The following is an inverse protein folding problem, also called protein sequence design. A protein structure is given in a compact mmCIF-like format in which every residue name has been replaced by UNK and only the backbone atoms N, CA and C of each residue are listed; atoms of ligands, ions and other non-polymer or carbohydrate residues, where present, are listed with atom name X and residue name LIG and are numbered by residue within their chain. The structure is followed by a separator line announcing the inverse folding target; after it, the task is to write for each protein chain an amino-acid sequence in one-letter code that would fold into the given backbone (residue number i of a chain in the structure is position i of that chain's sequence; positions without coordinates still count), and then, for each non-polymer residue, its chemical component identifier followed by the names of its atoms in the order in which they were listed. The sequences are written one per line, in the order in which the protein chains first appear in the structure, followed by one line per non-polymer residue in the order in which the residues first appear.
data_IF_864114054080
#
_entry.id   IF_864114054080
#
_cell.length_a   1.000
_cell.length_b   1.000
_cell.length_c   1.000
_cell.angle_alpha   90.00
_cell.angle_beta   90.00
_cell.angle_gamma   90.00
#
_symmetry.space_group_name_H-M   'P 1'
#
loop_
_entity.id
_entity.type
_entity.pdbx_description
1 polymer ?
#
# COMPACT_ATOMS: atom_id res chain seq x y z
N UNK A 1 16.53 10.97 51.94
CA UNK A 1 16.55 9.40 51.44
C UNK A 1 17.97 9.28 50.81
N UNK A 2 19.00 8.60 50.83
CA UNK A 2 20.09 8.43 50.18
C UNK A 2 20.34 6.72 49.82
N UNK A 3 20.45 6.37 48.94
CA UNK A 3 21.60 5.43 48.50
C UNK A 3 22.90 5.10 48.39
N UNK A 4 23.58 4.01 49.13
CA UNK A 4 24.91 3.53 49.05
C UNK A 4 25.59 2.35 48.81
N UNK A 5 26.13 2.65 48.17
CA UNK A 5 26.66 0.75 47.88
C UNK A 5 28.00 0.36 48.56
N UNK A 6 28.44 -0.72 48.92
CA UNK A 6 29.41 -1.33 49.71
C UNK A 6 29.86 -2.73 48.56
N UNK A 7 30.78 -2.72 48.30
CA UNK A 7 30.93 -4.01 47.42
C UNK A 7 32.17 -4.55 47.98
N UNK A 8 31.90 -6.38 47.84
CA UNK A 8 32.58 -7.32 48.75
C UNK A 8 32.84 -7.20 50.34
N UNK A 9 31.80 -6.25 50.34
CA UNK A 9 31.73 -5.81 52.61
C UNK A 9 30.95 -7.03 52.89
N UNK A 10 31.68 -8.01 53.83
CA UNK A 10 31.15 -8.92 54.80
C UNK A 10 30.61 -8.09 56.12
N UNK A 11 30.58 -6.62 56.18
CA UNK A 11 29.91 -6.26 57.20
C UNK A 11 29.64 -4.87 57.53
N UNK A 12 28.72 -4.64 57.97
CA UNK A 12 28.73 -2.64 57.48
C UNK A 12 28.23 -2.45 59.02
N UNK A 13 28.54 -0.99 59.70
CA UNK A 13 27.65 -0.21 60.78
C UNK A 13 27.39 1.12 60.41
N UNK A 14 26.16 1.12 60.82
CA UNK A 14 24.65 2.44 60.72
C UNK A 14 25.02 3.17 61.95
N UNK A 15 25.56 4.37 61.95
CA UNK A 15 25.17 4.85 63.27
C UNK A 15 24.48 6.27 62.78
N UNK A 16 23.34 6.42 63.50
CA UNK A 16 22.54 7.70 63.47
C UNK A 16 22.77 8.46 64.67
N UNK A 17 22.69 10.09 64.05
CA UNK A 17 23.22 11.36 65.04
C UNK A 17 22.03 12.01 64.85
N UNK A 18 21.23 11.97 65.64
CA UNK A 18 19.52 12.53 65.50
C UNK A 18 18.56 12.46 66.75
N UNK A 19 18.08 13.58 66.68
CA UNK A 19 16.69 13.69 67.92
C UNK A 19 15.61 13.63 67.07
N UNK A 20 15.61 12.50 66.24
CA UNK A 20 13.81 12.29 65.49
C UNK A 20 13.86 11.03 64.90
N UNK A 21 12.95 10.75 64.06
CA UNK A 21 13.02 9.11 63.62
C UNK A 21 13.84 9.19 62.62
N UNK A 22 14.97 8.30 62.53
CA UNK A 22 15.97 7.50 61.84
C UNK A 22 15.56 6.31 61.19
N UNK A 23 15.95 5.69 59.54
CA UNK A 23 15.34 4.74 59.31
C UNK A 23 17.10 4.24 57.96
N UNK A 24 17.03 2.63 58.44
CA UNK A 24 18.25 2.40 57.51
C UNK A 24 17.47 0.54 56.61
N UNK A 25 17.70 0.89 55.90
CA UNK A 25 17.25 -0.39 54.80
C UNK A 25 18.66 -0.81 54.01
N UNK A 26 18.87 -2.06 54.41
CA UNK A 26 20.05 -2.66 53.70
C UNK A 26 19.79 -4.28 52.79
N UNK A 27 19.79 -3.57 51.36
CA UNK A 27 19.65 -4.61 50.45
C UNK A 27 20.63 -5.42 49.84
N UNK A 28 20.55 -6.92 49.21
CA UNK A 28 21.72 -6.85 48.03
C UNK A 28 21.14 -6.61 47.14
N UNK A 29 22.45 -5.95 45.93
CA UNK A 29 21.51 -5.79 44.55
C UNK A 29 22.21 -7.14 44.58
N UNK A 30 21.36 -8.25 43.56
CA UNK A 30 21.68 -8.99 42.46
C UNK A 30 21.41 -8.63 41.35
N UNK A 31 22.17 -7.94 40.10
CA UNK A 31 22.10 -7.51 39.13
C UNK A 31 21.96 -8.76 37.92
N UNK A 32 20.84 -9.11 38.09
CA UNK A 32 20.69 -10.04 37.00
C UNK A 32 21.36 -9.58 35.72
N UNK A 33 22.39 -10.02 34.97
CA UNK A 33 23.35 -9.38 34.23
C UNK A 33 23.13 -10.31 32.91
N UNK A 34 22.17 -10.94 32.49
CA UNK A 34 22.17 -11.34 31.64
C UNK A 34 20.78 -10.63 30.55
N UNK A 35 21.32 -10.53 29.38
CA UNK A 35 19.99 -10.36 28.55
C UNK A 35 19.54 -11.27 27.37
N UNK A 36 18.48 -11.56 27.31
CA UNK A 36 18.30 -12.67 26.36
C UNK A 36 17.06 -12.33 25.27
N UNK A 37 17.65 -13.06 24.34
CA UNK A 37 16.05 -12.53 22.87
C UNK A 37 14.93 -13.43 23.34
N UNK A 38 13.85 -12.71 23.12
CA UNK A 38 12.59 -13.71 23.26
C UNK A 38 11.62 -13.30 22.25
N UNK A 39 12.20 -13.76 20.92
CA UNK A 39 11.48 -14.03 19.97
C UNK A 39 11.18 -15.34 20.13
N UNK A 40 10.26 -16.22 19.38
CA UNK A 40 9.73 -17.08 19.29
C UNK A 40 10.52 -18.59 19.57
N UNK A 41 10.64 -19.63 20.96
CA UNK A 41 11.90 -20.50 21.11
C UNK A 41 12.42 -21.08 19.91
N UNK A 42 11.62 -21.13 18.99
CA UNK A 42 12.17 -22.39 17.53
C UNK A 42 13.58 -21.09 17.05
N UNK A 43 13.34 -19.81 16.98
CA UNK A 43 14.77 -18.81 17.01
C UNK A 43 15.81 -19.14 17.89
N UNK A 44 15.79 -19.66 18.60
CA UNK A 44 16.84 -20.39 19.81
C UNK A 44 17.38 -18.94 20.78
N UNK A 45 17.94 -19.53 21.77
CA UNK A 45 18.71 -18.23 22.90
C UNK A 45 19.72 -18.15 22.32
N UNK A 46 19.95 -16.44 22.03
CA UNK A 46 21.06 -15.47 22.46
C UNK A 46 20.80 -14.75 23.66
N UNK A 47 22.24 -14.69 23.96
CA UNK A 47 22.63 -14.00 25.94
C UNK A 47 23.74 -13.18 25.31
N UNK A 48 23.66 -12.05 26.15
CA UNK A 48 24.65 -11.05 26.46
C UNK A 48 24.54 -10.87 27.60
N UNK A 49 26.13 -10.57 28.35
CA UNK A 49 26.10 -10.44 29.87
C UNK A 49 26.02 -8.80 30.02
N UNK A 50 25.01 -8.41 30.79
CA UNK A 50 24.81 -7.18 30.84
C UNK A 50 25.49 -6.22 32.13
N UNK A 51 26.31 -5.70 31.61
CA UNK A 51 27.58 -5.01 32.26
C UNK A 51 27.28 -3.53 32.88
N UNK A 52 25.94 -3.67 33.53
CA UNK A 52 25.88 -2.64 34.61
C UNK A 52 26.78 -2.10 35.55
N UNK A 53 26.97 -0.60 35.89
CA UNK A 53 27.97 -0.38 36.69
C UNK A 53 27.43 0.84 37.37
N UNK A 54 27.98 0.94 38.67
CA UNK A 54 27.33 2.19 39.55
C UNK A 54 28.60 3.31 39.64
N UNK A 55 27.60 5.10 39.73
CA UNK A 55 28.77 5.72 39.64
C UNK A 55 28.13 6.68 41.31
N UNK A 56 28.92 6.93 41.53
CA UNK A 56 29.18 7.69 42.74
C UNK A 56 28.26 6.12 44.30
N UNK A 57 28.12 7.09 45.39
CA UNK A 57 27.85 5.86 46.47
C UNK A 57 28.48 4.55 47.16
N UNK A 58 29.64 4.43 46.61
CA UNK A 58 30.88 3.57 47.04
C UNK A 58 31.43 4.39 48.64
N UNK A 59 31.41 3.48 49.31
CA UNK A 59 31.95 3.43 50.76
C UNK A 59 33.19 2.95 50.72
N UNK A 60 34.15 3.54 50.99
CA UNK A 60 35.69 2.72 51.29
C UNK A 60 35.60 2.40 52.65
N UNK A 61 36.16 1.21 52.49
CA UNK A 61 36.22 0.30 53.60
C UNK A 61 36.79 0.38 54.68
N UNK A 62 36.31 1.00 56.07
CA UNK A 62 37.02 1.56 56.69
C UNK A 62 36.96 2.99 56.72
N UNK A 63 36.62 3.59 56.07
CA UNK A 63 36.50 4.86 56.52
C UNK A 63 34.67 5.31 56.76
N UNK A 64 34.84 6.26 57.84
CA UNK A 64 33.83 7.01 58.04
C UNK A 64 33.06 7.98 57.45
N UNK A 65 32.23 7.40 56.84
CA UNK A 65 30.96 8.88 55.67
C UNK A 65 30.30 9.46 55.87
N UNK A 66 30.29 10.37 55.53
CA UNK A 66 29.14 11.36 55.72
C UNK A 66 28.23 11.30 55.11
N UNK A 67 27.42 10.61 54.58
CA UNK A 67 26.20 10.40 53.56
C UNK A 67 25.19 11.65 53.36
N UNK A 68 25.02 12.48 54.34
CA UNK A 68 24.01 13.51 54.12
C UNK A 68 25.66 14.77 53.98
N UNK A 69 26.82 14.97 54.09
CA UNK A 69 27.24 16.09 53.54
C UNK A 69 26.69 16.11 52.26
N UNK A 70 26.70 17.54 51.97
CA UNK A 70 26.40 18.10 50.51
C UNK A 70 27.27 17.73 49.07
N UNK A 71 28.81 17.05 49.48
CA UNK A 71 29.18 16.89 48.42
C UNK A 71 29.22 15.12 48.38
N UNK A 72 28.52 14.48 49.11
CA UNK A 72 28.27 13.00 48.77
C UNK A 72 27.26 12.82 47.32
N UNK A 73 28.26 12.11 46.26
CA UNK A 73 27.36 11.69 45.23
C UNK A 73 26.51 10.75 45.62
N UNK A 74 25.59 10.40 45.58
CA UNK A 74 24.21 9.08 46.24
C UNK A 74 24.75 8.13 44.48
N UNK A 75 24.78 6.81 44.80
CA UNK A 75 24.78 5.83 44.23
C UNK A 75 24.05 6.04 42.79
N UNK A 76 24.09 5.92 41.51
CA UNK A 76 23.46 6.17 40.05
C UNK A 76 24.22 4.72 39.20
N UNK A 77 22.65 3.76 38.92
CA UNK A 77 22.72 2.85 38.20
C UNK A 77 23.47 3.23 37.20
N UNK A 78 24.63 2.75 35.93
CA UNK A 78 25.02 3.56 34.71
C UNK A 78 24.73 2.18 34.13
N UNK A 79 23.57 2.06 32.90
CA UNK A 79 23.65 0.85 32.17
C UNK A 79 25.00 1.06 31.26
N UNK A 80 25.05 -0.42 30.30
CA UNK A 80 25.74 -0.91 29.95
C UNK A 80 26.74 -0.27 28.70
N UNK A 81 27.92 0.35 28.39
CA UNK A 81 28.22 1.28 27.24
C UNK A 81 28.11 0.24 26.61
N UNK A 82 28.12 -0.65 26.02
CA UNK A 82 27.84 -1.36 24.99
C UNK A 82 26.57 -2.13 25.28
N UNK A 83 25.62 -1.27 23.85
CA UNK A 83 23.94 -1.71 24.24
C UNK A 83 23.34 -1.34 22.54
N UNK A 84 22.45 -1.93 22.27
CA UNK A 84 21.24 -0.87 21.81
C UNK A 84 20.75 0.20 21.97
N UNK A 85 19.83 0.78 21.82
CA UNK A 85 19.09 2.43 21.70
C UNK A 85 19.51 2.89 23.23
N UNK A 86 18.68 2.86 23.75
CA UNK A 86 19.03 3.63 25.55
C UNK A 86 18.67 2.70 26.92
N UNK A 87 17.37 2.16 26.63
CA UNK A 87 17.45 1.35 27.93
C UNK A 87 17.86 -0.23 27.70
N UNK A 88 18.12 -1.27 28.91
CA UNK A 88 18.54 -2.56 28.66
C UNK A 88 17.75 -3.10 29.95
N UNK A 89 16.95 -3.77 29.77
CA UNK A 89 16.16 -4.91 30.29
C UNK A 89 17.26 -6.14 30.77
N UNK A 90 17.05 -6.63 31.42
CA UNK A 90 17.77 -7.85 31.92
C UNK A 90 16.99 -8.77 32.32
N UNK A 91 17.40 -10.25 32.20
CA UNK A 91 16.53 -11.21 32.89
C UNK A 91 17.90 -12.42 33.24
N UNK A 92 16.91 -13.39 33.70
CA UNK A 92 17.65 -14.89 34.21
C UNK A 92 17.98 -16.06 33.09
N UNK A 93 16.60 -15.73 32.62
CA UNK A 93 15.61 -16.41 31.75
C UNK A 93 15.02 -16.12 31.07
N UNK A 94 15.44 -16.85 29.46
CA UNK A 94 14.85 -15.80 28.29
C UNK A 94 12.98 -15.83 28.30
N UNK A 95 12.32 -14.95 27.47
CA UNK A 95 11.09 -14.41 27.92
C UNK A 95 10.42 -14.66 26.38
N UNK A 96 10.71 -15.99 25.81
CA UNK A 96 9.91 -16.61 24.87
C UNK A 96 8.59 -16.21 24.08
N UNK A 97 8.07 -15.35 23.19
CA UNK A 97 6.69 -14.35 23.39
C UNK A 97 6.78 -14.52 21.74
N UNK A 98 4.95 -15.09 21.26
CA UNK A 98 4.84 -14.46 19.78
C UNK A 98 5.49 -13.11 18.94
N UNK A 99 5.29 -12.53 20.59
CA UNK A 99 5.40 -10.93 19.59
C UNK A 99 6.68 -10.29 19.90
N UNK A 100 7.52 -11.15 20.29
CA UNK A 100 8.99 -10.52 20.50
C UNK A 100 8.66 -8.93 22.13
N UNK A 101 7.60 -9.79 22.71
CA UNK A 101 7.68 -8.51 24.36
C UNK A 101 7.34 -9.36 24.96
N UNK A 102 7.98 -10.22 25.34
CA UNK A 102 8.12 -11.40 26.25
C UNK A 102 8.37 -10.61 27.78
N UNK A 103 9.43 -9.90 27.45
CA UNK A 103 9.93 -9.40 28.74
C UNK A 103 9.69 -8.20 29.03
N UNK A 104 9.27 -7.47 28.20
CA UNK A 104 8.21 -5.98 27.92
C UNK A 104 7.36 -5.67 28.83
N UNK A 105 7.00 -6.88 29.16
CA UNK A 105 5.84 -7.43 29.99
C UNK A 105 6.29 -7.75 31.59
N UNK A 106 7.43 -8.04 31.97
CA UNK A 106 8.11 -7.90 32.97
C UNK A 106 8.88 -6.64 33.61
N UNK A 107 9.25 -6.18 32.76
CA UNK A 107 10.00 -5.00 33.04
C UNK A 107 10.19 -3.34 31.98
N UNK A 108 10.42 -2.86 31.51
CA UNK A 108 11.07 -1.70 30.56
C UNK A 108 11.16 -2.22 29.52
N UNK A 109 10.60 -1.75 28.18
CA UNK A 109 10.81 -2.03 27.01
C UNK A 109 12.04 -1.79 26.31
N UNK A 110 12.69 -2.46 25.78
CA UNK A 110 14.42 -2.39 25.85
C UNK A 110 14.43 -2.55 24.15
N UNK A 111 13.47 -2.82 23.18
CA UNK A 111 13.21 -3.14 22.02
C UNK A 111 13.31 -1.46 21.40
N UNK A 112 13.87 -1.11 21.96
CA UNK A 112 14.02 0.85 21.84
C UNK A 112 15.55 1.21 20.46
N UNK A 113 16.23 -0.04 19.88
CA UNK A 113 17.20 0.20 19.21
C UNK A 113 16.11 0.87 17.38
N UNK A 114 14.63 0.88 17.56
CA UNK A 114 14.16 1.44 16.40
C UNK A 114 13.09 2.55 17.04
N UNK A 115 13.13 3.74 16.38
CA UNK A 115 12.36 5.06 17.10
C UNK A 115 10.48 4.24 16.56
N UNK A 116 10.58 3.17 16.01
CA UNK A 116 8.79 2.88 15.74
C UNK A 116 9.53 1.46 15.12
N UNK A 117 8.19 0.83 15.22
CA UNK A 117 7.95 -0.46 14.86
C UNK A 117 8.36 -0.33 13.70
N UNK A 118 8.82 -2.00 13.43
CA UNK A 118 9.31 -2.01 11.33
C UNK A 118 8.24 -1.90 10.57
N UNK A 119 6.83 -2.57 11.26
CA UNK A 119 5.83 -2.69 10.34
C UNK A 119 5.73 -3.77 8.63
N UNK A 120 5.81 -3.64 7.91
CA UNK A 120 5.94 -3.99 6.65
C UNK A 120 7.36 -3.56 5.84
N UNK A 121 8.05 -4.59 5.44
CA UNK A 121 9.17 -4.21 4.77
C UNK A 121 9.21 -4.79 3.21
N UNK A 122 9.87 -4.02 2.84
CA UNK A 122 10.28 -4.31 1.18
C UNK A 122 11.03 -5.48 0.87
N UNK A 123 10.54 -6.93 1.07
CA UNK A 123 11.44 -8.17 0.88
C UNK A 123 11.31 -8.28 -0.60
N UNK A 124 11.73 -7.58 -1.52
CA UNK A 124 12.02 -8.02 -2.72
C UNK A 124 13.11 -9.38 -2.98
N UNK A 125 13.00 -10.04 -3.74
CA UNK A 125 14.13 -10.85 -4.09
C UNK A 125 15.42 -10.52 -4.99
N UNK A 126 16.69 -10.86 -4.42
CA UNK A 126 17.91 -10.33 -5.07
C UNK A 126 17.82 -8.91 -5.13
N UNK A 127 17.14 -8.40 -4.28
CA UNK A 127 17.29 -7.21 -3.78
C UNK A 127 18.18 -6.60 -2.53
N UNK A 128 18.78 -5.69 -2.34
CA UNK A 128 19.37 -4.67 -0.98
C UNK A 128 17.92 -4.42 0.07
N UNK A 129 17.77 -5.00 1.03
CA UNK A 129 17.01 -4.30 2.34
C UNK A 129 17.79 -3.38 2.98
N UNK A 130 18.27 -2.33 3.64
CA UNK A 130 18.84 -1.43 4.14
C UNK A 130 17.77 -1.19 5.79
N UNK A 131 18.19 -1.97 6.64
CA UNK A 131 17.36 -1.51 8.09
C UNK A 131 17.07 0.25 7.88
N UNK A 132 15.81 0.48 8.87
CA UNK A 132 15.99 2.34 9.23
C UNK A 132 17.23 2.26 10.65
N UNK A 133 16.87 3.97 10.87
CA UNK A 133 18.21 3.62 11.52
C UNK A 133 17.98 2.84 12.91
N UNK A 134 19.20 2.15 13.48
CA UNK A 134 19.57 1.70 14.58
C UNK A 134 20.22 2.17 15.59
N UNK A 135 19.45 2.78 16.62
CA UNK A 135 19.98 3.98 18.00
C UNK A 135 21.09 2.55 18.41
N UNK A 136 22.21 2.84 19.09
CA UNK A 136 23.17 2.03 19.67
C UNK A 136 24.07 3.07 20.66
N UNK A 137 24.37 2.43 21.52
CA UNK A 137 25.71 2.84 22.37
C UNK A 137 26.51 2.01 22.43
N UNK A 138 28.17 2.62 21.72
CA UNK A 138 29.10 1.80 22.00
C UNK A 138 30.46 2.23 22.79
N UNK A 139 31.70 1.27 22.30
CA UNK A 139 32.01 0.65 21.53
C UNK A 139 31.57 -0.65 21.33
N UNK A 140 30.76 -1.27 20.16
CA UNK A 140 30.12 -2.49 19.85
C UNK A 140 30.27 -2.49 18.75
N UNK A 141 30.33 -3.70 18.06
CA UNK A 141 29.75 -4.14 16.77
C UNK A 141 28.48 -4.29 16.57
N UNK A 142 27.47 -4.33 15.21
CA UNK A 142 26.23 -4.18 15.70
C UNK A 142 26.00 -5.56 14.50
N UNK A 143 24.97 -6.55 14.67
CA UNK A 143 24.95 -7.73 13.84
C UNK A 143 23.40 -8.24 13.86
N UNK A 144 22.79 -8.36 12.79
CA UNK A 144 21.74 -9.15 12.26
C UNK A 144 20.97 -9.96 11.54
N UNK A 145 20.18 -10.14 12.20
CA UNK A 145 19.08 -11.64 11.19
C UNK A 145 17.72 -11.34 10.75
N UNK A 146 17.53 -11.73 9.55
CA UNK A 146 15.99 -11.32 9.61
C UNK A 146 15.53 -12.72 8.72
N UNK A 147 14.51 -13.44 9.59
CA UNK A 147 13.94 -14.76 8.60
C UNK A 147 13.08 -14.53 7.97
N UNK A 148 13.64 -14.41 5.93
CA UNK A 148 12.71 -14.22 5.14
C UNK A 148 12.02 -15.48 4.39
N UNK A 149 12.41 -16.30 5.08
CA UNK A 149 11.93 -17.78 4.02
C UNK A 149 10.71 -18.34 4.97
N UNK A 150 10.27 -17.82 6.17
CA UNK A 150 9.74 -18.08 7.79
C UNK A 150 9.78 -19.61 7.96
N UNK A 151 10.54 -19.90 8.44
CA UNK A 151 10.63 -21.36 8.59
C UNK A 151 10.65 -21.51 10.08
N UNK A 152 10.97 -20.21 10.73
CA UNK A 152 11.11 -20.23 11.87
C UNK A 152 12.64 -20.65 12.67
N UNK A 153 13.75 -20.29 11.38
CA UNK A 153 15.23 -19.97 12.37
C UNK A 153 16.12 -19.30 11.85
N UNK A 154 17.03 -18.85 11.75
CA UNK A 154 18.12 -17.85 11.27
C UNK A 154 19.49 -18.23 10.89
N UNK A 155 19.14 -19.37 10.35
CA UNK A 155 20.22 -20.30 9.93
C UNK A 155 20.25 -20.47 8.84
N UNK A 156 19.67 -19.88 7.76
CA UNK A 156 19.55 -19.58 6.09
C UNK A 156 20.39 -18.40 5.27
N UNK A 157 20.65 -19.16 4.33
CA UNK A 157 22.01 -17.96 3.56
C UNK A 157 21.53 -16.49 3.04
N UNK A 158 21.34 -15.71 3.49
CA UNK A 158 21.00 -14.25 3.17
C UNK A 158 20.17 -13.92 4.47
N UNK A 159 20.07 -14.62 5.56
CA UNK A 159 19.43 -14.20 6.53
C UNK A 159 20.01 -13.06 7.59
N UNK A 160 21.73 -13.14 7.89
CA UNK A 160 22.84 -12.61 8.19
C UNK A 160 23.01 -11.27 7.23
N UNK A 161 22.66 -10.54 8.51
CA UNK A 161 23.30 -9.07 7.84
C UNK A 161 25.16 -9.21 7.03
N UNK A 162 24.76 -8.76 5.91
CA UNK A 162 25.72 -8.29 4.98
C UNK A 162 26.65 -7.51 5.03
N UNK A 163 26.59 -6.73 5.87
CA UNK A 163 27.57 -5.76 6.87
C UNK A 163 27.67 -5.49 8.65
N UNK A 164 28.27 -5.51 8.95
CA UNK A 164 28.52 -5.40 10.36
C UNK A 164 29.62 -3.99 11.28
N UNK A 165 28.85 -2.80 10.87
CA UNK A 165 28.90 -1.31 11.24
C UNK A 165 29.26 -1.93 12.84
N UNK A 166 30.49 -0.96 13.17
CA UNK A 166 30.18 -0.50 14.75
C UNK A 166 30.20 0.53 15.38
N UNK A 167 29.16 0.65 16.45
CA UNK A 167 28.76 1.63 16.63
C UNK A 167 30.02 2.13 17.80
N UNK A 168 29.93 3.53 17.99
CA UNK A 168 31.00 4.45 18.45
C UNK A 168 30.34 5.29 19.30
N UNK A 169 30.23 5.71 20.83
CA UNK A 169 29.60 6.39 21.97
C UNK A 169 27.81 6.20 21.55
N UNK A 170 27.50 7.39 21.49
CA UNK A 170 26.07 7.06 21.05
C UNK A 170 25.85 7.84 19.20
N UNK A 171 25.58 6.75 18.61
CA UNK A 171 25.25 6.82 17.48
C UNK A 171 23.95 6.35 17.00
N UNK A 172 24.20 6.05 15.74
CA UNK A 172 22.96 4.78 14.91
C UNK A 172 23.63 4.62 13.50
N UNK A 173 23.31 3.43 13.78
CA UNK A 173 24.08 2.44 12.43
C UNK A 173 22.81 2.04 11.66
N UNK A 174 22.72 1.26 10.23
CA UNK A 174 22.01 0.31 9.24
C UNK A 174 23.00 -0.80 9.25
N UNK A 175 22.04 -2.09 8.97
CA UNK A 175 22.00 -2.74 8.69
C UNK A 175 21.80 -2.90 7.43
N UNK A 176 22.68 -4.05 6.35
CA UNK A 176 21.88 -4.55 5.21
C UNK A 176 21.85 -6.12 4.76
N UNK A 177 21.01 -6.06 4.01
CA UNK A 177 20.69 -7.73 3.56
C UNK A 177 20.46 -8.08 1.99
N UNK A 178 21.14 -8.91 1.68
CA UNK A 178 20.59 -9.26 0.17
C UNK A 178 19.51 -10.10 0.35
N UNK A 179 18.43 -9.88 0.09
CA UNK A 179 16.89 -10.25 -0.03
C UNK A 179 17.34 -11.54 -0.76
N UNK A 180 17.13 -13.20 -0.15
CA UNK A 180 16.82 -14.34 -0.84
C UNK A 180 15.83 -14.65 -1.93
N UNK A 181 15.97 -15.38 -2.50
CA UNK A 181 15.35 -15.96 -3.68
C UNK A 181 13.73 -16.58 -2.57
N UNK A 182 14.29 -17.26 -2.21
CA UNK A 182 12.63 -18.03 -1.50
C UNK A 182 11.90 -17.39 -0.43
N UNK A 183 11.97 -15.73 -0.42
CA UNK A 183 11.54 -14.98 0.84
C UNK A 183 9.97 -15.40 0.44
N UNK A 184 9.37 -15.63 1.62
CA UNK A 184 7.83 -16.25 2.33
C UNK A 184 6.86 -14.73 2.41
N UNK A 185 6.11 -14.29 2.22
CA UNK A 185 5.34 -13.05 2.74
C UNK A 185 5.07 -13.50 4.50
N UNK A 186 4.38 -12.40 5.06
CA UNK A 186 3.86 -12.62 6.06
C UNK A 186 4.45 -12.15 7.44
N UNK A 187 4.13 -12.05 8.22
CA UNK A 187 5.28 -12.17 9.88
C UNK A 187 5.97 -13.14 10.07
N UNK A 188 7.45 -12.44 10.40
CA UNK A 188 8.38 -12.51 10.38
C UNK A 188 8.96 -11.83 11.90
N UNK A 189 10.73 -12.28 12.32
CA UNK A 189 11.37 -11.36 13.62
C UNK A 189 12.83 -11.31 12.46
N UNK A 190 13.39 -9.91 13.09
CA UNK A 190 14.64 -9.75 12.98
C UNK A 190 15.01 -9.79 14.52
N UNK A 191 16.40 -10.13 14.67
CA UNK A 191 17.03 -10.34 15.93
C UNK A 191 18.32 -9.44 15.52
N UNK A 192 18.50 -8.35 16.93
CA UNK A 192 19.56 -7.42 16.78
C UNK A 192 20.97 -7.86 17.70
N UNK A 193 21.75 -7.87 17.47
CA UNK A 193 23.05 -7.93 18.87
C UNK A 193 24.32 -7.48 18.53
N UNK A 194 24.66 -6.60 19.65
CA UNK A 194 26.02 -6.06 19.75
C UNK A 194 26.80 -6.17 20.67
N UNK A 195 28.27 -6.34 20.18
CA UNK A 195 28.95 -6.74 21.41
C UNK A 195 30.41 -6.31 21.12
N UNK A 196 31.00 -5.97 22.10
CA UNK A 196 32.48 -5.29 21.78
C UNK A 196 33.42 -6.52 20.98
N UNK A 197 33.11 -7.84 21.28
CA UNK A 197 33.81 -8.50 20.23
C UNK A 197 32.91 -9.28 18.99
N UNK A 198 33.06 -8.73 18.02
CA UNK A 198 32.38 -9.23 16.92
C UNK A 198 32.33 -10.63 16.82
N UNK A 199 32.90 -11.61 17.10
CA UNK A 199 33.49 -13.06 17.43
C UNK A 199 32.05 -13.60 17.93
N UNK A 200 31.71 -13.07 18.80
CA UNK A 200 30.47 -13.55 19.75
C UNK A 200 29.53 -13.22 19.29
N UNK A 201 28.94 -12.95 18.73
CA UNK A 201 27.53 -12.23 17.68
C UNK A 201 28.11 -12.62 16.00
N UNK A 202 28.97 -13.75 15.85
CA UNK A 202 28.93 -13.88 14.86
C UNK A 202 27.74 -14.92 14.29
N UNK A 203 27.22 -15.47 15.05
CA UNK A 203 25.70 -16.70 14.99
C UNK A 203 24.67 -15.68 15.71
N UNK A 204 22.94 -16.14 15.56
CA UNK A 204 21.88 -15.36 15.69
C UNK A 204 21.68 -15.96 17.32
N UNK A 205 22.15 -17.33 17.48
CA UNK A 205 22.57 -17.57 19.22
C UNK A 205 23.73 -17.89 19.72
N UNK A 206 23.83 -18.32 21.09
CA UNK A 206 24.93 -18.32 21.81
C UNK A 206 25.05 -17.14 22.55
N UNK A 207 26.28 -17.09 23.43
CA UNK A 207 26.29 -16.04 24.11
C UNK A 207 27.86 -15.50 23.73
N UNK A 208 27.43 -13.71 24.55
CA UNK A 208 28.37 -12.60 24.79
C UNK A 208 28.90 -12.42 25.94
N UNK A 209 30.02 -11.60 25.99
CA UNK A 209 30.82 -11.23 27.40
C UNK A 209 29.99 -9.96 27.61
N UNK A 210 29.31 -8.83 26.84
CA UNK A 210 28.90 -8.03 27.07
C UNK A 210 27.92 -7.40 25.89
N UNK A 211 27.16 -6.61 25.85
CA UNK A 211 26.29 -6.00 24.80
C UNK A 211 25.19 -6.27 25.15
N UNK A 212 24.27 -6.44 24.00
CA UNK A 212 22.98 -6.64 24.40
C UNK A 212 21.99 -7.37 22.70
N UNK A 213 21.13 -8.06 23.28
CA UNK A 213 20.27 -8.45 21.72
C UNK A 213 18.94 -7.95 22.44
N UNK A 214 18.54 -7.58 21.01
CA UNK A 214 16.75 -7.42 21.00
C UNK A 214 16.86 -8.06 19.68
N UNK A 215 15.17 -8.70 19.60
CA UNK A 215 14.06 -9.26 18.69
C UNK A 215 13.37 -8.01 18.42
N UNK A 216 12.61 -8.54 16.94
CA UNK A 216 12.15 -7.27 17.16
C UNK A 216 10.59 -7.84 15.73
N UNK A 217 9.67 -7.54 15.65
CA UNK A 217 8.78 -8.25 14.64
C UNK A 217 8.01 -7.35 13.36
N UNK A 218 8.54 -7.74 12.53
CA UNK A 218 8.15 -7.37 11.01
C UNK A 218 7.32 -8.21 9.88
N UNK A 219 6.74 -7.71 8.87
CA UNK A 219 5.93 -8.35 8.08
C UNK A 219 6.38 -8.19 6.77
N UNK A 220 6.76 -9.26 6.14
CA UNK A 220 7.60 -9.62 5.17
C UNK A 220 6.63 -8.95 3.89
N UNK A 221 6.92 -7.82 2.78
CA UNK A 221 6.02 -8.35 1.54
C UNK A 221 7.07 -8.12 0.27
N UNK A 222 6.46 -8.91 -0.43
CA UNK A 222 7.69 -9.46 -1.38
C UNK A 222 7.14 -8.45 -3.09
N UNK A 223 6.16 -7.80 -2.70
CA UNK A 223 5.78 -7.54 -3.93
C UNK A 223 5.39 -5.75 -4.11
N UNK A 224 5.54 -5.04 -5.20
CA UNK A 224 5.10 -3.54 -4.59
C UNK A 224 4.37 -2.81 -5.99
N UNK A 225 3.40 -2.42 -5.66
CA UNK A 225 2.85 -1.60 -7.08
C UNK A 225 2.38 -0.20 -6.27
N UNK A 226 2.54 0.26 -7.74
CA UNK A 226 2.07 2.02 -7.32
C UNK A 226 0.70 1.98 -8.33
N UNK A 227 -0.33 2.62 -8.22
CA UNK A 227 -1.85 2.24 -8.50
C UNK A 227 -1.90 4.12 -9.08
N UNK A 228 -1.81 4.20 -10.42
CA UNK A 228 -2.36 5.75 -10.91
C UNK A 228 -3.49 5.58 -11.77
N UNK A 229 -3.97 7.03 -11.74
CA UNK A 229 -4.92 7.43 -12.29
C UNK A 229 -4.25 8.21 -13.54
N UNK A 230 -5.13 8.22 -14.99
CA UNK A 230 -4.66 9.31 -16.04
C UNK A 230 -5.89 9.28 -16.54
N UNK A 231 -6.21 10.75 -16.59
CA UNK A 231 -7.64 11.42 -17.35
C UNK A 231 -7.05 11.59 -18.37
N UNK A 232 -7.26 10.43 -19.60
CA UNK A 232 -7.11 11.25 -21.07
C UNK A 232 -7.70 12.52 -21.48
N UNK A 233 -8.78 12.20 -21.59
CA UNK A 233 -10.22 13.52 -21.84
C UNK A 233 -11.33 13.67 -20.93
N UNK A 234 -11.55 14.41 -20.31
CA UNK A 234 -13.12 15.12 -19.22
C UNK A 234 -13.62 15.09 -19.78
N UNK A 235 -15.01 14.44 -19.58
CA UNK A 235 -16.41 14.95 -20.19
C UNK A 235 -17.09 16.61 -19.71
N UNK A 236 -16.88 16.81 -18.29
CA UNK A 236 -16.81 17.91 -17.36
C UNK A 236 -15.73 18.07 -16.81
N UNK A 237 -15.21 19.53 -16.65
CA UNK A 237 -14.39 19.98 -16.05
C UNK A 237 -14.45 19.46 -14.10
N UNK A 238 -15.70 19.61 -13.72
CA UNK A 238 -15.90 19.03 -12.27
C UNK A 238 -16.07 17.91 -12.31
N UNK A 239 -15.46 16.86 -13.56
CA UNK A 239 -15.70 15.21 -12.67
C UNK A 239 -13.92 14.96 -12.43
N UNK A 240 -14.41 14.52 -11.30
CA UNK A 240 -12.93 13.70 -10.38
C UNK A 240 -13.32 12.43 -10.67
N UNK A 241 -11.57 11.70 -10.19
CA UNK A 241 -11.65 10.14 -10.90
C UNK A 241 -10.69 10.17 -9.15
N UNK A 242 -11.00 8.95 -8.39
CA UNK A 242 -10.90 8.21 -7.53
C UNK A 242 -10.49 6.40 -7.69
N UNK A 243 -8.73 6.42 -7.96
CA UNK A 243 -8.26 5.11 -7.74
C UNK A 243 -8.00 4.70 -6.50
N UNK A 244 -8.24 2.89 -5.69
CA UNK A 244 -8.17 2.34 -4.51
C UNK A 244 -7.93 1.59 -4.61
N UNK A 245 -6.71 1.14 -4.35
CA UNK A 245 -6.13 -0.26 -4.16
C UNK A 245 -6.60 -0.94 -2.79
N UNK A 246 -7.09 -2.00 -3.11
CA UNK A 246 -8.22 -3.06 -2.16
C UNK A 246 -7.82 -4.06 -1.85
N UNK A 247 -7.57 -4.95 -0.38
CA UNK A 247 -7.59 -6.46 -0.22
C UNK A 247 -9.09 -6.33 0.21
N UNK A 248 -9.70 -7.39 -0.04
CA UNK A 248 -11.19 -7.54 -0.04
C UNK A 248 -12.19 -6.05 0.30
N UNK A 249 -12.46 -5.93 1.37
CA UNK A 249 -13.22 -4.34 1.54
C UNK A 249 -12.44 -3.46 2.24
N UNK A 250 -10.99 -3.60 2.34
CA UNK A 250 -10.06 -2.97 3.00
C UNK A 250 -9.05 -1.83 1.93
N UNK A 251 -9.48 -0.69 2.23
CA UNK A 251 -8.32 0.14 1.16
C UNK A 251 -6.81 0.37 1.55
N UNK A 252 -6.04 -0.06 1.09
CA UNK A 252 -4.65 0.29 1.39
C UNK A 252 -4.36 1.38 1.07
N UNK A 253 -4.14 2.09 -0.40
CA UNK A 253 -4.11 3.31 -0.39
C UNK A 253 -4.95 3.84 -1.92
N UNK A 254 -5.38 5.00 -2.07
CA UNK A 254 -6.15 5.61 -2.68
C UNK A 254 -6.07 6.91 -3.21
N UNK A 255 -5.99 7.43 -4.22
CA UNK A 255 -5.63 8.78 -4.68
C UNK A 255 -7.02 9.50 -5.57
N UNK A 256 -6.96 10.68 -5.40
CA UNK A 256 -8.10 11.02 -6.46
C UNK A 256 -7.40 12.36 -7.27
N UNK A 257 -7.99 12.81 -8.50
CA UNK A 257 -7.86 13.58 -8.85
C UNK A 257 -8.44 14.80 -8.57
N UNK A 258 -7.79 16.07 -8.28
CA UNK A 258 -8.71 17.25 -7.82
C UNK A 258 -8.47 18.67 -9.47
N UNK A 259 -9.17 19.25 -9.39
CA UNK A 259 -10.13 20.34 -10.11
C UNK A 259 -9.13 20.03 -11.31
N UNK A 260 -8.08 20.74 -12.07
CA UNK A 260 -8.09 20.03 -13.56
C UNK A 260 -7.03 19.34 -13.58
N UNK A 261 -6.28 18.84 -12.53
CA UNK A 261 -5.79 17.57 -12.46
C UNK A 261 -5.72 16.27 -13.17
N UNK A 262 -5.08 15.57 -14.10
CA UNK A 262 -4.95 14.72 -14.99
C UNK A 262 -4.51 13.92 -14.38
N UNK A 263 -3.66 13.55 -13.61
CA UNK A 263 -3.15 12.36 -12.65
C UNK A 263 -3.43 11.99 -11.18
N UNK A 264 -3.23 11.12 -10.64
CA UNK A 264 -3.17 10.90 -9.10
C UNK A 264 -2.16 9.47 -9.23
N UNK A 265 -1.74 9.18 -7.91
CA UNK A 265 -0.79 8.48 -7.56
C UNK A 265 -0.94 8.16 -6.02
N UNK A 266 -1.11 6.31 -5.94
CA UNK A 266 -1.21 5.84 -4.63
C UNK A 266 -0.02 6.31 -4.19
N UNK A 267 1.31 6.16 -4.58
CA UNK A 267 2.33 6.10 -4.54
C UNK A 267 3.12 4.56 -4.02
N UNK A 268 4.06 3.63 -3.79
CA UNK A 268 3.85 2.83 -4.14
C UNK A 268 3.59 1.83 -3.25
N UNK A 269 2.91 0.91 -2.80
CA UNK A 269 2.72 -0.28 -1.68
C UNK A 269 3.38 -1.29 -2.24
N UNK A 270 3.83 -1.66 -0.87
CA UNK A 270 4.11 -3.05 -0.59
C UNK A 270 2.65 -3.98 -0.17
N UNK A 271 2.96 -5.25 -0.79
CA UNK A 271 2.19 -6.40 -1.19
C UNK A 271 2.66 -7.42 -0.96
N UNK A 272 1.74 -8.69 -0.65
CA UNK A 272 2.12 -9.82 -0.83
C UNK A 272 1.95 -10.52 -1.77
N UNK A 273 2.72 -11.10 -2.68
CA UNK A 273 2.55 -11.86 -3.42
C UNK A 273 1.89 -12.96 -3.45
N UNK A 274 1.33 -13.55 -4.58
CA UNK A 274 0.12 -14.55 -4.42
C UNK A 274 -1.70 -14.46 -3.94
N UNK A 275 -1.31 -13.04 -3.49
CA UNK A 275 -2.93 -12.75 -2.57
C UNK A 275 -3.52 -11.92 -3.77
N UNK A 276 -4.98 -11.74 -4.31
CA UNK A 276 -5.24 -11.19 -4.91
C UNK A 276 -6.22 -9.70 -4.18
N UNK A 277 -5.46 -9.12 -5.10
CA UNK A 277 -5.98 -7.52 -5.18
C UNK A 277 -6.77 -6.80 -6.22
N UNK A 278 -7.87 -5.80 -5.47
CA UNK A 278 -8.90 -5.04 -6.38
C UNK A 278 -8.42 -3.44 -6.43
N UNK A 279 -8.36 -3.30 -8.26
CA UNK A 279 -7.70 -2.03 -8.38
C UNK A 279 -8.86 -1.52 -8.96
N UNK A 280 -9.20 -0.51 -7.85
CA UNK A 280 -10.90 0.16 -8.52
C UNK A 280 -10.93 1.58 -8.91
N UNK A 281 -11.26 2.04 -9.68
CA UNK A 281 -11.95 3.16 -10.01
C UNK A 281 -13.27 3.53 -9.85
N UNK A 282 -13.24 4.64 -9.97
CA UNK A 282 -14.58 5.24 -9.62
C UNK A 282 -14.62 7.25 -9.62
N UNK A 283 -15.72 7.55 -10.51
CA UNK A 283 -15.78 8.60 -10.40
C UNK A 283 -16.68 9.23 -9.26
N UNK A 284 -15.84 9.83 -8.60
CA UNK A 284 -15.44 10.50 -6.66
C UNK A 284 -16.46 11.84 -7.18
N UNK A 285 -16.35 12.95 -8.09
CA UNK A 285 -17.18 13.83 -8.00
C UNK A 285 -17.64 13.89 -9.48
N UNK A 286 -18.71 15.23 -9.81
CA UNK A 286 -19.09 15.35 -11.45
C UNK A 286 -20.33 14.79 -11.66
N UNK A 287 -20.97 14.98 -12.54
CA UNK A 287 -22.55 15.02 -13.09
C UNK A 287 -22.30 14.21 -14.57
N UNK A 288 -21.20 13.66 -14.63
CA UNK A 288 -21.15 13.17 -16.06
C UNK A 288 -21.48 11.36 -15.45
N UNK A 289 -22.04 10.43 -16.16
CA UNK A 289 -22.40 9.48 -16.11
C UNK A 289 -20.87 8.63 -16.20
N UNK A 290 -20.93 7.76 -15.12
CA UNK A 290 -19.48 6.79 -15.70
C UNK A 290 -19.26 6.52 -16.69
N UNK A 291 -20.35 5.98 -17.13
CA UNK A 291 -20.35 4.81 -18.61
C UNK A 291 -19.98 5.98 -19.87
N UNK A 292 -20.30 7.41 -19.62
CA UNK A 292 -19.61 8.06 -20.81
C UNK A 292 -17.94 8.02 -20.79
N UNK A 293 -17.48 7.54 -19.82
CA UNK A 293 -15.76 7.16 -20.29
C UNK A 293 -15.45 5.79 -20.53
N UNK A 294 -14.59 5.85 -21.46
CA UNK A 294 -14.13 4.17 -21.64
C UNK A 294 -12.76 4.48 -20.69
N UNK A 295 -12.69 3.02 -20.00
CA UNK A 295 -11.79 2.68 -19.24
C UNK A 295 -10.36 2.28 -19.71
N UNK A 296 -9.87 2.11 -19.09
CA UNK A 296 -8.17 0.84 -19.68
C UNK A 296 -7.49 0.99 -18.47
N UNK A 297 -6.71 -0.15 -18.42
CA UNK A 297 -5.71 -0.17 -17.56
C UNK A 297 -4.67 -1.16 -18.13
N UNK A 298 -3.10 -0.16 -17.76
CA UNK A 298 -1.83 -1.10 -18.29
C UNK A 298 -1.48 -1.52 -16.63
N UNK A 299 -0.56 -2.52 -16.83
CA UNK A 299 0.54 -2.70 -15.75
C UNK A 299 1.97 -2.70 -16.34
N UNK A 300 2.97 -1.72 -15.75
CA UNK A 300 3.86 -1.96 -16.92
C UNK A 300 5.30 -2.62 -15.29
N UNK A 301 6.10 -3.33 -15.61
CA UNK A 301 7.28 -3.62 -14.61
C UNK A 301 8.01 -2.04 -14.62
N UNK A 302 9.00 -1.99 -13.36
CA UNK A 302 9.47 -0.85 -13.03
C UNK A 302 10.82 -1.51 -13.19
N UNK A 303 12.29 -0.51 -12.96
CA UNK A 303 13.64 -1.34 -13.41
C UNK A 303 13.71 -2.31 -12.34
N UNK A 304 14.38 -3.06 -12.25
CA UNK A 304 15.07 -3.95 -11.59
C UNK A 304 13.67 -4.73 -11.22
N UNK A 305 12.65 -5.14 -11.20
CA UNK A 305 10.95 -5.69 -11.34
C UNK A 305 11.87 -6.94 -11.63
N UNK A 306 11.14 -8.34 -10.73
CA UNK A 306 11.58 -9.29 -11.29
C UNK A 306 10.12 -9.91 -11.30
N UNK A 307 9.66 -11.41 -12.04
CA UNK A 307 8.81 -12.03 -12.15
C UNK A 307 7.74 -11.97 -13.01
N UNK A 308 6.92 -12.41 -13.65
CA UNK A 308 5.82 -12.19 -14.93
C UNK A 308 5.19 -11.19 -14.41
N UNK A 309 4.67 -10.01 -15.20
CA UNK A 309 3.82 -9.02 -14.81
C UNK A 309 2.04 -9.81 -15.41
N UNK A 310 1.43 -9.82 -14.36
CA UNK A 310 0.01 -10.83 -14.00
C UNK A 310 -0.80 -9.41 -15.05
N UNK A 311 -1.23 -10.05 -16.08
CA UNK A 311 -2.26 -9.53 -16.30
C UNK A 311 -3.93 -8.99 -16.02
N UNK A 312 -4.25 -8.01 -15.25
CA UNK A 312 -5.23 -7.91 -14.50
C UNK A 312 -6.52 -7.93 -15.13
N UNK A 313 -7.38 -8.94 -14.26
CA UNK A 313 -8.59 -9.81 -14.82
C UNK A 313 -9.85 -8.51 -14.65
N UNK A 314 -10.73 -8.22 -15.55
CA UNK A 314 -11.60 -7.41 -15.68
C UNK A 314 -11.79 -6.85 -16.78
N UNK A 315 -12.22 -5.47 -16.79
CA UNK A 315 -13.15 -4.54 -15.83
C UNK A 315 -14.35 -5.73 -14.98
N UNK A 316 -14.59 -5.29 -14.11
CA UNK A 316 -16.24 -5.67 -13.48
C UNK A 316 -16.84 -4.77 -12.78
N UNK A 317 -18.29 -4.71 -12.90
CA UNK A 317 -19.60 -3.38 -12.57
C UNK A 317 -19.45 -2.32 -13.76
N UNK A 318 -20.52 -1.35 -13.35
CA UNK A 318 -20.43 -0.27 -14.05
C UNK A 318 -20.35 0.85 -13.59
N UNK A 319 -19.73 0.78 -11.92
CA UNK A 319 -19.57 1.77 -11.11
C UNK A 319 -19.64 1.28 -9.71
N UNK A 320 -18.75 1.51 -8.98
CA UNK A 320 -17.14 1.37 -9.39
C UNK A 320 -17.42 0.34 -10.19
N UNK A 321 -15.34 0.47 -10.67
CA UNK A 321 -15.75 -0.48 -11.79
C UNK A 321 -13.97 -0.93 -11.41
N UNK A 322 -14.09 -2.30 -11.26
CA UNK A 322 -12.89 -3.30 -10.44
C UNK A 322 -12.10 -3.97 -11.53
N UNK A 323 -10.84 -4.02 -11.44
CA UNK A 323 -9.77 -5.09 -11.91
C UNK A 323 -9.38 -5.85 -10.54
N UNK A 324 -9.19 -7.15 -11.19
CA UNK A 324 -8.14 -7.84 -9.84
C UNK A 324 -6.99 -8.04 -10.38
N UNK A 325 -5.93 -7.97 -9.49
CA UNK A 325 -4.58 -7.89 -9.62
C UNK A 325 -3.80 -8.86 -8.68
N UNK A 326 -3.00 -10.00 -9.15
CA UNK A 326 -2.62 -10.56 -8.05
C UNK A 326 -1.00 -10.79 -8.56
N UNK A 327 0.14 -10.15 -7.84
CA UNK A 327 1.21 -9.88 -7.84
C UNK A 327 1.91 -11.22 -7.42
N UNK A 328 3.01 -11.23 -8.47
CA UNK A 328 4.14 -12.33 -8.45
C UNK A 328 5.10 -12.05 -7.80
N UNK A 329 6.21 -12.89 -6.84
CA UNK A 329 7.13 -12.52 -5.86
C UNK A 329 8.16 -11.88 -6.51
N UNK A 330 8.71 -10.32 -6.18
CA UNK A 330 9.77 -9.74 -6.82
C UNK A 330 9.18 -8.87 -8.06
N UNK A 331 7.73 -8.73 -7.98
CA UNK A 331 6.92 -7.81 -8.76
C UNK A 331 7.30 -6.42 -8.21
N UNK A 332 7.56 -5.74 -8.64
CA UNK A 332 7.67 -3.80 -8.44
C UNK A 332 6.65 -3.11 -9.96
N UNK A 333 5.75 -3.05 -9.72
CA UNK A 333 4.53 -2.26 -10.44
C UNK A 333 4.32 -1.18 -10.62
N UNK A 334 4.16 -0.57 -12.07
CA UNK A 334 3.23 0.76 -12.14
C UNK A 334 2.30 0.59 -13.30
N UNK A 335 0.90 0.39 -12.39
CA UNK A 335 -0.34 0.06 -12.61
C UNK A 335 -0.77 1.42 -13.18
N UNK A 336 -1.33 1.45 -14.52
CA UNK A 336 -2.57 3.12 -14.77
C UNK A 336 -3.96 2.90 -15.38
N UNK A 337 -4.72 3.57 -14.34
CA UNK A 337 -6.51 3.09 -14.96
C UNK A 337 -6.30 4.60 -15.80
N UNK A 338 -6.55 4.72 -16.74
CA UNK A 338 -6.71 5.74 -18.08
C UNK A 338 -8.54 5.71 -18.25
N UNK A 339 -8.78 6.51 -18.12
CA UNK A 339 -9.98 7.39 -18.46
C UNK A 339 -10.41 8.12 -18.78
N UNK A 340 -11.28 8.15 -20.48
CA UNK A 340 -11.30 9.05 -21.76
C UNK A 340 -12.63 8.69 -22.21
N UNK A 341 -12.93 10.11 -21.86
CA UNK A 341 -14.57 10.83 -22.27
C UNK A 341 -14.73 10.20 -23.61
N UNK A 342 -16.04 9.84 -24.10
CA UNK A 342 -16.33 8.93 -25.39
C UNK A 342 -17.08 10.32 -26.32
N UNK A 343 -16.52 10.54 -27.31
CA UNK A 343 -16.92 11.36 -28.23
C UNK A 343 -17.64 10.41 -29.29
N UNK A 344 -19.12 10.97 -29.25
CA UNK A 344 -19.94 10.08 -29.89
C UNK A 344 -20.94 11.65 -30.68
N UNK A 345 -20.73 12.32 -31.89
CA UNK A 345 -20.96 13.26 -32.41
C UNK A 345 -22.20 12.51 -33.83
N UNK A 346 -23.51 12.82 -33.19
CA UNK A 346 -24.59 12.23 -34.17
C UNK A 346 -24.87 13.52 -34.84
N UNK A 347 -25.05 13.55 -36.30
CA UNK A 347 -25.81 14.84 -37.05
C UNK A 347 -26.78 13.77 -37.81
N UNK A 348 -27.97 14.80 -38.15
CA UNK A 348 -29.12 14.22 -39.28
C UNK A 348 -29.53 15.00 -40.10
N UNK A 349 -29.82 14.80 -41.03
CA UNK A 349 -30.17 14.96 -42.66
C UNK A 349 -31.19 14.48 -42.84
N UNK A 350 -32.27 15.39 -44.07
CA UNK A 350 -33.55 14.70 -44.54
C UNK A 350 -34.01 15.53 -45.65
N UNK A 351 -34.25 15.11 -46.84
CA UNK A 351 -34.51 15.69 -47.68
C UNK A 351 -34.95 14.74 -49.16
N UNK A 352 -35.82 15.28 -49.89
CA UNK A 352 -36.22 14.46 -50.85
C UNK A 352 -35.56 15.20 -52.09
N UNK A 353 -34.74 16.69 -52.09
CA UNK A 353 -34.32 17.45 -52.72
C UNK A 353 -35.23 18.13 -53.45
N UNK A 354 -36.16 18.40 -53.21
CA UNK A 354 -37.39 19.03 -53.97
C UNK A 354 -37.67 20.62 -52.79
N UNK A 355 -37.68 21.57 -53.87
CA UNK A 355 -38.49 22.53 -52.64
C UNK A 355 -39.83 23.08 -52.76
N UNK A 356 -40.48 22.27 -53.82
CA UNK A 356 -42.00 22.20 -54.06
C UNK A 356 -42.57 20.84 -54.03
N UNK A 357 -43.73 20.86 -53.46
CA UNK A 357 -44.64 19.23 -53.79
C UNK A 357 -45.68 19.37 -54.44
N UNK A 358 -46.75 18.23 -55.31
CA UNK A 358 -47.75 18.70 -55.80
C UNK A 358 -48.69 17.47 -55.07
N UNK A 359 -49.76 17.75 -55.05
CA UNK A 359 -50.83 17.02 -53.70
C UNK A 359 -51.01 15.77 -54.89
N UNK A 360 -51.23 14.81 -54.30
CA UNK A 360 -51.43 13.44 -55.11
C UNK A 360 -50.31 12.97 -55.36
N UNK A 361 -49.29 13.38 -55.95
CA UNK A 361 -47.69 12.95 -56.27
C UNK A 361 -47.19 12.01 -54.83
N UNK A 362 -46.05 11.16 -55.25
CA UNK A 362 -45.33 10.19 -54.33
C UNK A 362 -44.13 11.07 -54.61
N UNK A 363 -43.24 10.96 -53.34
CA UNK A 363 -41.68 11.14 -53.31
C UNK A 363 -40.80 10.32 -52.28
N UNK A 364 -39.81 10.43 -52.14
CA UNK A 364 -38.70 9.59 -51.44
C UNK A 364 -37.70 10.64 -50.86
N UNK A 365 -37.95 10.56 -49.04
CA UNK A 365 -37.40 11.27 -48.64
C UNK A 365 -36.21 10.54 -48.18
N UNK A 366 -35.16 10.83 -47.89
CA UNK A 366 -33.64 10.24 -47.52
C UNK A 366 -33.46 11.30 -46.29
N UNK A 367 -33.22 10.34 -45.27
CA UNK A 367 -32.86 10.37 -43.67
C UNK A 367 -31.83 10.28 -43.63
N UNK A 368 -30.32 10.74 -43.22
CA UNK A 368 -29.48 10.10 -43.19
C UNK A 368 -28.77 10.31 -41.96
N UNK A 369 -28.19 9.87 -41.01
CA UNK A 369 -28.05 9.85 -39.73
C UNK A 369 -25.98 9.40 -39.83
N UNK A 370 -25.44 10.33 -39.13
CA UNK A 370 -23.83 10.06 -39.03
C UNK A 370 -23.31 10.01 -37.87
N UNK A 371 -22.37 9.31 -37.54
CA UNK A 371 -21.72 9.87 -36.42
C UNK A 371 -20.29 10.32 -36.73
N UNK A 372 -20.05 11.44 -36.47
CA UNK A 372 -18.86 12.37 -36.83
C UNK A 372 -18.05 12.39 -35.59
N UNK A 373 -17.97 10.94 -34.67
CA UNK A 373 -17.56 11.33 -33.66
C UNK A 373 -16.33 10.20 -33.40
N UNK A 374 -15.78 10.38 -32.89
CA UNK A 374 -14.46 9.26 -32.64
C UNK A 374 -14.77 7.30 -31.95
N UNK A 375 -16.05 7.65 -31.19
CA UNK A 375 -16.46 6.50 -30.75
C UNK A 375 -17.66 5.76 -31.22
N UNK A 376 -17.65 4.74 -30.91
CA UNK A 376 -19.17 4.13 -31.72
C UNK A 376 -20.61 4.68 -30.96
N UNK A 377 -21.76 5.31 -31.25
CA UNK A 377 -23.11 4.92 -31.09
C UNK A 377 -23.74 4.23 -30.58
N UNK A 378 -24.10 3.73 -30.19
CA UNK A 378 -25.17 2.36 -29.68
C UNK A 378 -26.51 3.18 -29.08
N UNK A 379 -27.05 2.33 -30.36
CA UNK A 379 -28.83 2.16 -29.66
C UNK A 379 -28.99 3.75 -30.07
N UNK A 380 -28.55 4.55 -30.56
CA UNK A 380 -29.53 6.18 -31.37
C UNK A 380 -30.67 6.07 -31.56
N UNK A 381 -31.78 6.54 -31.03
CA UNK A 381 -33.03 6.35 -31.66
C UNK A 381 -33.13 7.53 -32.80
N UNK A 382 -33.86 7.06 -33.56
CA UNK A 382 -34.52 7.89 -34.90
C UNK A 382 -35.49 7.68 -34.73
N UNK A 383 -36.09 9.08 -35.00
CA UNK A 383 -37.91 9.08 -35.18
C UNK A 383 -38.26 10.35 -35.98
N UNK A 384 -39.37 10.17 -36.87
CA UNK A 384 -39.95 10.71 -37.76
C UNK A 384 -41.28 10.64 -38.02
N UNK A 385 -42.43 11.93 -37.70
CA UNK A 385 -43.74 11.52 -37.90
C UNK A 385 -43.83 12.31 -39.07
N UNK A 386 -44.89 11.83 -40.31
CA UNK A 386 -45.16 12.82 -41.14
C UNK A 386 -45.98 13.65 -40.87
N UNK A 387 -46.36 14.71 -41.62
CA UNK A 387 -47.36 15.43 -41.12
C UNK A 387 -48.52 15.56 -41.85
N UNK A 388 -49.24 15.94 -41.23
CA UNK A 388 -50.93 16.08 -42.03
C UNK A 388 -50.95 16.12 -43.32
N UNK A 389 -51.33 15.58 -44.09
CA UNK A 389 -51.36 15.47 -45.73
C UNK A 389 -50.52 14.43 -46.48
N UNK A 390 -49.49 13.48 -45.47
CA UNK A 390 -48.81 12.68 -46.04
C UNK A 390 -49.14 11.25 -45.41
N UNK A 391 -48.12 10.50 -46.25
CA UNK A 391 -48.50 8.93 -45.68
C UNK A 391 -47.41 8.11 -46.48
N UNK A 392 -47.56 7.20 -45.55
CA UNK A 392 -46.25 5.89 -46.11
C UNK A 392 -46.66 5.04 -47.36
N UNK A 393 -46.25 5.44 -48.56
CA UNK A 393 -46.40 5.26 -50.31
C UNK A 393 -46.02 3.57 -49.60
N UNK A 394 -44.98 3.08 -49.39
CA UNK A 394 -44.31 1.94 -49.15
C UNK A 394 -43.61 1.46 -47.62
N UNK A 395 -42.92 0.83 -47.21
CA UNK A 395 -42.14 0.20 -46.18
C UNK A 395 -41.24 1.09 -46.36
N UNK A 396 -40.36 1.93 -45.36
CA UNK A 396 -39.36 2.34 -45.43
C UNK A 396 -38.00 1.46 -45.35
N UNK A 397 -36.70 1.96 -45.73
CA UNK A 397 -36.16 0.75 -45.54
C UNK A 397 -34.56 1.31 -44.95
N UNK A 398 -34.13 1.29 -44.26
CA UNK A 398 -32.10 1.24 -43.35
C UNK A 398 -31.27 0.89 -43.96
N UNK A 399 -30.12 1.47 -44.30
CA UNK A 399 -29.24 0.47 -44.46
C UNK A 399 -28.10 1.86 -44.14
N UNK A 400 -26.94 0.28 -43.65
CA UNK A 400 -26.08 0.92 -42.49
C UNK A 400 -24.77 1.18 -43.13
N UNK A 401 -24.15 2.09 -43.17
CA UNK A 401 -22.61 1.87 -43.65
C UNK A 401 -21.74 0.45 -42.72
N UNK A 402 -20.57 -0.25 -43.32
CA UNK A 402 -20.17 -1.08 -42.54
C UNK A 402 -19.64 -0.34 -41.15
N UNK A 403 -19.64 -1.84 -40.04
CA UNK A 403 -19.99 -1.38 -38.73
C UNK A 403 -20.73 -0.54 -37.74
N UNK A 404 -21.42 -0.31 -38.67
CA UNK A 404 -23.06 0.31 -38.09
C UNK A 404 -23.78 -0.89 -38.57
N UNK A 405 -25.13 -0.44 -37.74
CA UNK A 405 -26.15 -1.57 -37.46
C UNK A 405 -27.85 -0.74 -37.64
N UNK A 406 -28.83 -0.88 -38.19
CA UNK A 406 -29.88 -0.40 -38.57
C UNK A 406 -30.81 -1.11 -37.30
N UNK A 407 -31.18 -0.72 -36.21
CA UNK A 407 -32.33 -1.64 -35.61
C UNK A 407 -33.48 -2.08 -36.00
N UNK A 408 -34.39 -2.60 -35.35
CA UNK A 408 -36.04 -3.32 -35.92
C UNK A 408 -36.47 -1.65 -36.38
N UNK A 409 -37.25 -1.76 -37.55
CA UNK A 409 -38.51 -0.92 -37.24
C UNK A 409 -39.67 -1.24 -36.71
N UNK A 410 -39.83 0.43 -36.41
CA UNK A 410 -41.19 0.52 -35.29
C UNK A 410 -41.91 1.90 -36.86
N UNK A 411 -43.26 1.43 -36.54
CA UNK A 411 -44.05 2.12 -37.40
C UNK A 411 -44.16 1.73 -38.84
N UNK A 412 -44.15 2.19 -39.83
CA UNK A 412 -43.50 1.43 -41.45
C UNK A 412 -44.73 1.17 -41.97
N UNK A 413 -45.46 0.92 -41.94
CA UNK A 413 -46.72 0.42 -42.53
C UNK A 413 -47.78 1.30 -43.67
N UNK A 414 -47.81 0.93 -44.72
CA UNK A 414 -47.93 1.66 -46.13
C UNK A 414 -49.79 1.92 -45.42
N UNK A 415 -49.82 3.29 -46.22
CA UNK A 415 -50.72 4.42 -45.25
C UNK A 415 -50.81 4.66 -43.91
N UNK A 416 -49.19 4.13 -43.39
CA UNK A 416 -48.94 5.02 -41.61
C UNK A 416 -48.17 6.53 -42.10
N UNK A 417 -48.28 6.87 -40.79
CA UNK A 417 -47.16 8.04 -40.56
C UNK A 417 -45.95 7.90 -39.83
N UNK A 418 -45.55 6.95 -38.83
CA UNK A 418 -44.30 6.54 -38.44
C UNK A 418 -43.15 6.44 -38.94
N UNK A 419 -42.24 6.76 -38.51
CA UNK A 419 -40.71 6.10 -39.26
C UNK A 419 -40.22 5.98 -37.71
N UNK A 420 -39.85 5.21 -36.95
CA UNK A 420 -38.80 4.62 -35.57
C UNK A 420 -38.26 3.62 -35.83
N UNK A 421 -36.94 4.07 -35.22
CA UNK A 421 -36.18 2.85 -35.23
C UNK A 421 -34.52 3.26 -34.46
N UNK A 422 -33.69 1.86 -33.85
CA UNK A 422 -32.39 2.27 -33.02
C UNK A 422 -31.58 2.70 -34.54
N UNK A 423 -30.04 3.13 -34.53
CA UNK A 423 -29.27 2.62 -35.22
C UNK A 423 -27.80 2.77 -34.15
N UNK A 424 -26.82 1.92 -34.36
CA UNK A 424 -26.01 1.44 -33.96
C UNK A 424 -25.14 1.94 -34.93
N UNK A 425 -24.50 2.89 -34.77
CA UNK A 425 -23.39 3.50 -35.40
C UNK A 425 -21.72 3.74 -34.91
N UNK A 426 -20.62 2.65 -36.04
CA UNK A 426 -19.65 2.74 -36.01
C UNK A 426 -18.94 4.44 -35.99
N UNK A 427 -17.28 4.61 -35.69
CA UNK A 427 -16.54 5.84 -35.51
C UNK A 427 -16.62 6.23 -37.17
N UNK A 428 -16.88 7.42 -37.62
CA UNK A 428 -17.31 7.82 -39.04
C UNK A 428 -18.84 7.10 -39.57
N UNK A 429 -19.34 6.67 -39.56
CA UNK A 429 -20.30 5.46 -39.85
C UNK A 429 -21.91 6.40 -40.06
N UNK A 430 -22.66 6.07 -40.95
CA UNK A 430 -23.86 6.10 -41.16
C UNK A 430 -24.82 5.28 -41.19
N UNK A 431 -26.28 5.87 -41.13
CA UNK A 431 -27.46 5.20 -41.60
C UNK A 431 -28.24 5.82 -42.56
N UNK A 432 -28.90 5.20 -43.26
CA UNK A 432 -29.78 6.09 -44.39
C UNK A 432 -31.11 5.43 -44.63
N UNK A 433 -31.95 5.97 -44.25
CA UNK A 433 -33.45 5.75 -44.33
C UNK A 433 -34.01 5.95 -45.33
N UNK A 434 -34.34 5.03 -46.59
CA UNK A 434 -35.64 6.02 -47.83
C UNK A 434 -36.99 5.46 -46.85
N UNK A 435 -37.72 6.82 -47.05
CA UNK A 435 -39.00 7.13 -46.73
C UNK A 435 -39.71 7.53 -47.98
N UNK A 436 -40.29 6.55 -48.82
CA UNK A 436 -41.06 6.99 -49.39
C UNK A 436 -42.55 7.47 -49.07
N UNK A 437 -42.67 8.43 -49.41
CA UNK A 437 -44.66 9.33 -49.00
C UNK A 437 -45.19 9.18 -50.19
N UNK A 438 -46.57 9.54 -49.94
CA UNK A 438 -47.75 9.96 -50.89
C UNK A 438 -48.14 11.29 -50.35
N UNK A 439 -48.52 12.23 -51.43
CA UNK A 439 -48.81 13.49 -51.11
C UNK A 439 -50.59 13.58 -51.12
N UNK A 440 -51.69 13.65 -49.80
CA UNK A 440 -52.63 13.33 -50.65
C UNK A 440 -53.57 14.33 -51.76
N UNK A 441 -54.18 13.89 -52.73
CA UNK A 441 -54.90 14.79 -53.47
C UNK A 441 -55.85 15.74 -53.07
N UNK A 442 -56.21 15.72 -51.72
CA UNK A 442 -57.11 17.00 -51.14
C UNK A 442 -56.68 17.68 -50.16
N UNK A 443 -56.35 19.06 -50.66
CA UNK A 443 -55.96 20.18 -50.31
C UNK A 443 -56.44 20.52 -49.02
N UNK A 444 -57.45 19.86 -48.57
CA UNK A 444 -58.13 20.04 -47.32
C UNK A 444 -57.44 19.32 -46.09
N UNK A 445 -56.32 18.15 -46.36
CA UNK A 445 -55.75 17.21 -45.99
C UNK A 445 -54.41 18.19 -45.38
N UNK A 446 -54.02 19.30 -46.13
CA UNK A 446 -52.62 19.91 -45.64
C UNK A 446 -53.17 21.12 -43.87
#
# INVERSE_FOLDING_TARGET
MGVAFMENATRASVQFHGGGGSAVAVGVVVVDSTDHGDAPASYGDAVHLAQFTWTGGTLAAGTTTDIHASGFALANLVPPSTRLGTALDSESVAQFSANADGDDLLGSDDEDAFAAPLGTIAALPSTTYTSPAIACTGPGTVRGWIDFNRDGDFNDAGEASSNSPTCSGTSTVNLNWTVPAGVQTGRSYLRLRIASNAAQIATPTGSASDGEVEDHVLTLANARVTLNKQVAARANAADQFTVSLLQGASVIASAATSGAGTSAGTGAQLLASGTGYTLRDALSAGSTPFSRYQKSIACVANAGSAGAVPVPGGPTGTGPVDWTLTPNAGNDLTCTITNRALVTALRISKSDNQATYTPGDARTYTITVNNDGSDAATGAQVSDTLPAGMSLAAVWQCTASPGSACGAASGGTVGGNAVALTVDLAPGGSATIQVPVRYSPNPGDY
#
